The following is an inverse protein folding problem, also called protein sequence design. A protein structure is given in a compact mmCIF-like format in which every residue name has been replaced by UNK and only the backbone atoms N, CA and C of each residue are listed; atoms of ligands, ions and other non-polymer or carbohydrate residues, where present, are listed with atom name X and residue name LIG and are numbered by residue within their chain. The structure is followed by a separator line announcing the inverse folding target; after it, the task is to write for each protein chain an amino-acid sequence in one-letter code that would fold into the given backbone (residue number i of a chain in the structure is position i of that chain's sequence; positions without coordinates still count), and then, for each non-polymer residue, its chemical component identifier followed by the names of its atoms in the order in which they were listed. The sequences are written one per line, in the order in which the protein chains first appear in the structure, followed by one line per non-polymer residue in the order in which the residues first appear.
data_IF_031057292783
#
_entry.id   IF_031057292783
#
_cell.length_a   1.000
_cell.length_b   1.000
_cell.length_c   1.000
_cell.angle_alpha   90.00
_cell.angle_beta   90.00
_cell.angle_gamma   90.00
#
_symmetry.space_group_name_H-M   'P 1'
#
loop_
_entity.id
_entity.type
_entity.pdbx_description
1 polymer ?
#
# COMPACT_ATOMS: atom_id res chain seq x y z
N UNK A 1 0.06 28.88 -18.31
CA UNK A 1 -0.40 29.28 -17.33
C UNK A 1 -1.07 28.85 -16.53
N UNK A 2 -1.19 28.06 -15.46
CA UNK A 2 -2.19 27.66 -14.70
C UNK A 2 -3.40 28.32 -14.82
N UNK A 3 -4.61 27.62 -14.91
CA UNK A 3 -5.95 28.46 -15.05
C UNK A 3 -6.05 29.10 -13.76
N UNK A 4 -6.29 30.25 -12.91
CA UNK A 4 -6.38 29.91 -11.01
C UNK A 4 -7.46 30.00 -10.63
N UNK A 5 -8.54 29.80 -11.62
CA UNK A 5 -9.75 28.81 -10.78
C UNK A 5 -9.93 27.46 -10.83
N UNK A 6 -9.05 26.82 -11.28
CA UNK A 6 -8.79 25.13 -11.30
C UNK A 6 -7.91 24.63 -10.20
N UNK A 7 -7.42 25.46 -9.81
CA UNK A 7 -6.30 25.49 -8.16
C UNK A 7 -5.62 24.00 -8.74
N UNK A 8 -5.34 23.49 -10.26
CA UNK A 8 -4.49 22.54 -10.94
C UNK A 8 -5.24 21.06 -10.32
N UNK A 9 -6.90 21.10 -10.41
CA UNK A 9 -7.88 19.80 -9.72
C UNK A 9 -8.49 19.39 -11.27
N UNK A 10 -7.95 18.47 -12.31
CA UNK A 10 -8.20 17.87 -13.48
C UNK A 10 -8.05 16.80 -14.40
N UNK A 11 -8.29 16.20 -15.12
CA UNK A 11 -8.07 15.11 -15.83
C UNK A 11 -7.15 15.89 -17.11
N UNK A 12 -7.41 17.00 -17.47
CA UNK A 12 -7.18 17.55 -18.89
C UNK A 12 -5.44 18.70 -18.59
N UNK A 13 -4.71 18.55 -19.37
CA UNK A 13 -3.20 18.80 -19.41
C UNK A 13 -3.37 20.73 -19.79
N UNK A 14 -2.81 21.60 -19.35
CA UNK A 14 -3.12 22.47 -19.48
C UNK A 14 -1.58 22.30 -20.01
N UNK A 15 -1.42 23.90 -20.77
CA UNK A 15 0.16 23.47 -22.22
C UNK A 15 1.62 23.51 -20.84
N UNK A 16 1.89 22.48 -20.73
CA UNK A 16 3.91 22.43 -20.94
C UNK A 16 4.15 21.36 -19.61
N UNK A 17 5.59 20.60 -20.09
CA UNK A 17 5.71 19.46 -19.20
C UNK A 17 5.95 19.48 -17.84
N UNK A 18 5.89 20.58 -17.11
CA UNK A 18 6.04 21.13 -15.65
C UNK A 18 5.65 21.20 -14.55
N UNK A 19 4.11 21.34 -14.90
CA UNK A 19 2.92 22.14 -13.98
C UNK A 19 2.29 20.67 -13.49
N UNK A 20 2.26 19.77 -12.90
CA UNK A 20 2.32 19.20 -11.67
C UNK A 20 2.16 19.06 -10.68
N UNK A 21 2.09 20.86 -9.59
CA UNK A 21 2.51 21.16 -8.43
C UNK A 21 0.96 20.44 -7.46
N UNK A 22 1.08 18.87 -7.61
CA UNK A 22 0.19 18.21 -7.13
C UNK A 22 1.28 17.73 -5.93
N UNK A 23 0.32 18.21 -4.65
CA UNK A 23 1.41 17.56 -2.93
C UNK A 23 0.52 16.27 -3.17
N UNK A 24 1.93 15.69 -3.43
CA UNK A 24 2.18 14.09 -3.87
C UNK A 24 2.48 13.68 -2.69
N UNK A 25 1.43 13.02 -1.54
CA UNK A 25 1.92 12.30 -0.47
C UNK A 25 2.83 11.87 -0.51
N UNK A 26 3.71 11.93 0.06
CA UNK A 26 4.99 10.97 0.02
C UNK A 26 4.75 9.59 0.91
N UNK A 27 4.78 8.72 0.31
CA UNK A 27 4.53 7.18 1.14
C UNK A 27 5.88 6.26 1.36
N UNK A 28 6.70 7.01 0.31
CA UNK A 28 8.25 6.44 0.68
C UNK A 28 8.85 6.17 2.02
N UNK A 29 9.78 5.04 1.59
CA UNK A 29 10.72 5.12 3.17
C UNK A 29 11.94 5.54 2.63
N UNK A 30 12.11 6.58 3.81
CA UNK A 30 13.53 7.21 3.44
C UNK A 30 14.08 6.20 4.04
N UNK A 31 15.85 6.96 3.73
CA UNK A 31 16.87 5.77 3.84
C UNK A 31 17.20 5.48 5.38
N UNK A 32 17.27 4.63 5.71
CA UNK A 32 17.28 4.38 7.18
C UNK A 32 16.19 4.54 7.98
N UNK A 33 15.25 5.07 7.45
CA UNK A 33 14.12 4.97 8.15
C UNK A 33 13.39 3.82 9.01
N UNK A 34 13.11 3.19 10.13
CA UNK A 34 12.27 2.06 10.15
C UNK A 34 10.69 2.15 10.07
N UNK A 35 10.01 1.41 9.20
CA UNK A 35 8.53 1.88 9.72
C UNK A 35 8.11 0.61 10.10
N UNK A 36 7.10 0.64 11.12
CA UNK A 36 6.08 0.05 11.77
C UNK A 36 4.93 0.10 11.33
N UNK A 37 4.33 -1.00 11.02
CA UNK A 37 2.74 -1.12 10.70
C UNK A 37 1.83 -1.99 11.13
N UNK A 38 0.95 -1.50 11.63
CA UNK A 38 0.27 -2.05 12.76
C UNK A 38 -1.41 -2.73 11.49
N UNK A 39 -1.65 -3.85 11.58
CA UNK A 39 -2.94 -4.35 10.71
C UNK A 39 -3.91 -5.09 12.07
N UNK A 40 -4.92 -4.63 12.13
CA UNK A 40 -5.89 -5.40 12.67
C UNK A 40 -6.45 -6.48 11.78
N UNK A 41 -6.76 -7.29 12.03
CA UNK A 41 -7.19 -8.72 11.17
C UNK A 41 -8.19 -9.44 12.26
N UNK A 42 -9.46 -9.04 11.69
CA UNK A 42 -10.50 -9.56 12.65
C UNK A 42 -10.89 -11.19 12.16
N UNK A 43 -11.07 -11.91 13.05
CA UNK A 43 -11.21 -13.51 13.00
C UNK A 43 -12.47 -13.77 12.08
N UNK A 44 -12.75 -14.57 10.87
CA UNK A 44 -13.63 -14.60 10.78
C UNK A 44 -14.71 -15.65 11.53
N UNK A 45 -16.43 -15.56 11.19
CA UNK A 45 -17.10 -15.82 12.79
C UNK A 45 -17.14 -17.25 12.59
N UNK A 46 -16.55 -17.62 13.69
CA UNK A 46 -17.50 -19.24 14.32
C UNK A 46 -15.67 -20.14 14.04
N UNK A 47 -14.90 -19.66 13.54
CA UNK A 47 -13.54 -20.32 13.30
C UNK A 47 -12.83 -19.57 14.03
N UNK A 48 -11.64 -21.07 14.91
CA UNK A 48 -10.66 -20.77 16.34
C UNK A 48 -9.39 -20.05 15.56
N UNK A 49 -9.22 -20.76 14.42
CA UNK A 49 -7.79 -20.36 13.65
C UNK A 49 -8.04 -20.43 12.77
N UNK A 50 -6.71 -19.46 12.39
CA UNK A 50 -6.29 -18.74 11.38
C UNK A 50 -5.25 -18.71 10.55
N UNK A 51 -4.69 -18.70 9.13
CA UNK A 51 -3.16 -18.70 8.42
C UNK A 51 -3.48 -17.40 7.92
N UNK A 52 -2.74 -16.20 8.58
CA UNK A 52 -2.42 -14.86 7.94
C UNK A 52 -0.90 -15.24 7.72
N UNK A 53 -0.92 -14.89 6.06
CA UNK A 53 0.49 -14.41 5.15
C UNK A 53 0.27 -12.69 4.78
N UNK A 54 1.29 -12.48 5.28
CA UNK A 54 1.82 -11.29 4.78
C UNK A 54 3.10 -11.07 3.61
N UNK A 55 2.74 -10.16 2.39
CA UNK A 55 3.91 -10.38 1.57
C UNK A 55 3.91 -8.66 1.16
N UNK A 56 4.96 -8.33 1.46
CA UNK A 56 6.09 -7.29 0.56
C UNK A 56 6.33 -7.29 -0.55
N UNK A 57 5.62 -6.91 -1.62
CA UNK A 57 6.34 -6.52 -2.97
C UNK A 57 6.89 -5.04 -3.28
N UNK A 58 7.25 -5.18 -3.99
CA UNK A 58 7.84 -3.84 -4.86
C UNK A 58 7.11 -3.95 -6.31
N UNK A 59 6.53 -2.99 -6.86
CA UNK A 59 5.72 -3.12 -8.20
C UNK A 59 5.93 -1.73 -8.79
N UNK A 60 7.00 -1.99 -9.62
CA UNK A 60 7.34 -0.48 -10.40
C UNK A 60 6.01 -0.41 -11.31
N UNK A 61 4.99 -0.87 -12.14
CA UNK A 61 3.91 -0.46 -12.40
C UNK A 61 2.92 -0.73 -11.61
N UNK A 62 2.90 -0.87 -10.79
CA UNK A 62 1.52 -1.20 -9.38
C UNK A 62 1.05 -2.75 -10.11
N UNK A 63 0.91 -3.35 -10.55
CA UNK A 63 0.59 -4.65 -11.26
C UNK A 63 1.36 -5.70 -10.88
N UNK A 64 0.66 -6.51 -10.37
CA UNK A 64 1.13 -8.14 -9.70
C UNK A 64 1.39 -9.15 -10.80
N UNK A 65 0.75 -8.44 -11.93
CA UNK A 65 0.39 -9.48 -13.27
C UNK A 65 1.82 -9.82 -14.42
N UNK A 66 2.28 -8.66 -14.25
CA UNK A 66 3.55 -8.27 -14.63
C UNK A 66 4.97 -9.28 -14.40
N UNK A 67 5.12 -10.54 -13.94
CA UNK A 67 5.91 -11.35 -13.65
C UNK A 67 7.21 -11.02 -13.93
N UNK A 68 7.74 -9.99 -14.44
CA UNK A 68 9.23 -10.07 -15.11
C UNK A 68 9.60 -8.69 -14.47
N UNK A 69 8.47 -7.74 -14.04
CA UNK A 69 8.43 -6.31 -13.13
C UNK A 69 7.95 -6.69 -11.83
N UNK A 70 7.52 -6.90 -11.53
CA UNK A 70 7.26 -7.48 -9.83
C UNK A 70 8.13 -8.52 -9.05
N UNK A 71 8.50 -7.57 -7.84
CA UNK A 71 9.05 -8.25 -7.38
C UNK A 71 8.86 -8.81 -5.69
N UNK A 72 8.95 -10.14 -5.23
CA UNK A 72 8.44 -10.43 -3.80
C UNK A 72 9.64 -10.21 -3.10
N UNK A 73 9.54 -9.30 -1.98
CA UNK A 73 10.58 -9.18 -0.91
C UNK A 73 10.81 -9.96 -0.08
N UNK A 74 10.05 -9.85 1.09
CA UNK A 74 9.63 -10.84 2.21
C UNK A 74 7.58 -11.94 2.04
N UNK A 75 8.10 -12.95 2.51
CA UNK A 75 6.70 -13.24 2.51
C UNK A 75 6.88 -14.28 3.77
N UNK A 76 6.03 -14.05 4.88
CA UNK A 76 5.60 -14.54 6.53
C UNK A 76 4.21 -14.83 6.22
N UNK A 77 4.57 -16.36 6.87
CA UNK A 77 3.49 -16.96 7.25
C UNK A 77 2.98 -17.17 8.76
N UNK A 78 2.03 -16.60 9.35
CA UNK A 78 1.88 -16.98 10.74
C UNK A 78 0.74 -17.56 11.01
N UNK A 79 0.81 -18.66 11.52
CA UNK A 79 -0.78 -19.43 12.42
C UNK A 79 -0.93 -18.66 13.23
N UNK A 80 -2.23 -18.12 13.27
CA UNK A 80 -2.90 -17.72 14.99
C UNK A 80 -3.64 -18.71 15.07
N UNK A 81 -3.71 -19.09 16.40
CA UNK A 81 -5.02 -19.84 17.33
C UNK A 81 -5.44 -18.71 18.31
N UNK A 82 -6.79 -18.88 18.18
CA UNK A 82 -7.49 -18.04 19.61
C UNK A 82 -7.85 -19.34 20.91
N UNK A 83 -7.11 -19.51 21.71
CA UNK A 83 -7.26 -19.74 23.27
C UNK A 83 -8.85 -19.82 23.35
N UNK A 84 -9.77 -20.69 23.50
CA UNK A 84 -11.15 -20.89 23.77
C UNK A 84 -10.96 -20.08 25.29
N UNK A 85 -11.20 -19.27 26.01
CA UNK A 85 -10.68 -18.55 27.04
C UNK A 85 -10.58 -17.43 27.37
N UNK A 86 -10.93 -16.44 26.57
CA UNK A 86 -11.05 -14.77 26.66
C UNK A 86 -12.48 -14.03 26.92
N UNK A 87 -12.76 -13.99 27.61
CA UNK A 87 -14.07 -12.56 27.68
C UNK A 87 -13.49 -11.58 27.58
#
# INVERSE_FOLDING_TARGET
MPIPHQLGRGDKMGRGPYDKSGILRETSLAPGKQTRETFMIPFPSGETDMTVTVELWYLPFGTKSDPDNAFLWRKETKKVSLEKGGV
#
